data_IF_041490838166
#
_entry.id   IF_041490838166
#
_cell.length_a   1.000
_cell.length_b   1.000
_cell.length_c   1.000
_cell.angle_alpha   90.00
_cell.angle_beta   90.00
_cell.angle_gamma   90.00
#
_symmetry.space_group_name_H-M   'P 1'
#
loop_
_entity.id
_entity.type
_entity.pdbx_description
1 polymer ?
#
# COMPACT_ATOMS: atom_id res chain seq x y z
N UNK A 1 24.52 5.32 6.97
CA UNK A 1 23.59 5.55 8.04
C UNK A 1 22.10 5.42 8.00
N UNK A 2 20.77 5.07 7.67
CA UNK A 2 19.77 4.76 7.29
C UNK A 2 18.87 5.43 8.28
N UNK A 3 19.32 5.10 9.81
CA UNK A 3 18.64 5.91 10.65
C UNK A 3 18.81 7.21 10.94
N UNK A 4 19.61 7.72 10.83
CA UNK A 4 19.55 9.36 11.27
C UNK A 4 18.92 10.46 10.18
N UNK A 5 18.01 9.48 9.07
CA UNK A 5 16.27 10.13 8.38
C UNK A 5 15.26 9.53 9.31
N UNK A 6 15.29 8.85 10.39
CA UNK A 6 14.15 8.05 11.23
C UNK A 6 13.12 9.50 11.50
N UNK A 7 12.12 9.77 11.52
CA UNK A 7 11.14 11.12 11.48
C UNK A 7 11.33 10.81 13.23
N UNK A 8 11.81 12.02 13.97
CA UNK A 8 11.17 12.18 15.37
C UNK A 8 9.89 12.96 15.66
N UNK A 9 9.25 12.75 16.67
CA UNK A 9 7.59 13.02 17.15
C UNK A 9 7.61 14.99 16.79
N UNK A 10 8.89 15.51 17.04
CA UNK A 10 8.86 17.14 16.79
C UNK A 10 9.13 16.99 15.73
N UNK A 11 9.62 16.24 14.58
CA UNK A 11 9.83 17.31 13.30
C UNK A 11 8.55 17.54 12.66
N UNK A 12 8.75 18.62 12.09
CA UNK A 12 7.41 19.66 11.79
C UNK A 12 7.10 18.45 10.45
N UNK A 13 6.07 18.38 10.09
CA UNK A 13 5.17 17.32 8.66
C UNK A 13 6.29 17.97 7.31
N UNK A 14 6.55 18.61 7.10
CA UNK A 14 7.38 18.80 5.44
C UNK A 14 8.67 18.14 6.02
N UNK A 15 9.19 18.27 6.59
CA UNK A 15 10.55 17.87 6.94
C UNK A 15 10.10 15.93 7.52
N UNK A 16 8.98 15.70 7.72
CA UNK A 16 8.81 13.79 8.20
C UNK A 16 9.18 14.15 6.70
N UNK A 17 8.05 14.17 5.74
CA UNK A 17 7.94 14.03 3.96
C UNK A 17 8.96 13.97 3.35
N UNK A 18 10.13 14.58 3.56
CA UNK A 18 11.08 14.99 2.76
C UNK A 18 12.13 13.48 3.29
N UNK A 19 12.33 13.27 5.05
CA UNK A 19 12.79 11.78 5.14
C UNK A 19 12.48 10.80 4.78
N UNK A 20 11.13 10.37 4.63
CA UNK A 20 10.61 9.52 3.88
C UNK A 20 10.83 9.36 2.40
N UNK A 21 11.22 10.14 1.80
CA UNK A 21 11.32 9.99 0.16
C UNK A 21 13.19 10.03 -0.09
N UNK A 22 13.89 10.67 1.27
CA UNK A 22 15.11 9.82 1.34
C UNK A 22 15.43 8.25 1.86
N UNK A 23 14.51 7.93 2.62
CA UNK A 23 14.53 6.83 3.37
C UNK A 23 14.50 5.79 2.15
N UNK A 24 13.51 6.26 1.21
CA UNK A 24 13.25 5.76 -0.04
C UNK A 24 14.40 5.41 -1.07
N UNK A 25 15.07 6.40 -1.29
CA UNK A 25 16.66 6.83 -1.71
C UNK A 25 17.55 5.48 -1.55
N UNK A 26 17.47 5.46 -0.03
CA UNK A 26 18.45 5.16 0.27
C UNK A 26 18.31 3.86 1.14
N UNK A 27 17.30 3.16 0.94
CA UNK A 27 17.03 1.29 0.69
C UNK A 27 17.51 1.14 0.08
N UNK A 28 18.11 -0.20 1.05
CA UNK A 28 18.94 -1.13 -0.15
C UNK A 28 18.59 -2.87 0.78
N UNK A 29 19.10 -3.62 0.04
CA UNK A 29 19.13 -5.35 0.66
C UNK A 29 19.79 -5.27 2.05
N UNK A 30 20.82 -4.57 2.56
CA UNK A 30 21.20 -4.79 3.91
C UNK A 30 20.37 -3.80 4.75
N UNK A 31 19.21 -3.03 4.49
CA UNK A 31 18.80 -1.90 5.57
C UNK A 31 17.58 -2.42 5.05
N UNK A 32 16.88 -2.96 4.49
CA UNK A 32 15.46 -2.64 3.97
C UNK A 32 14.41 -3.52 4.99
N UNK A 33 14.94 -4.28 5.80
CA UNK A 33 13.97 -4.59 7.46
C UNK A 33 13.57 -3.78 7.51
N UNK A 34 14.49 -2.97 8.40
CA UNK A 34 14.95 -1.73 9.18
C UNK A 34 13.88 -0.65 9.15
N UNK A 35 14.12 -0.31 7.73
CA UNK A 35 13.32 0.99 6.69
C UNK A 35 11.83 0.30 7.01
N UNK A 36 11.70 -0.94 5.89
CA UNK A 36 10.28 -1.72 6.26
C UNK A 36 9.14 -1.06 7.62
N UNK A 37 9.85 -1.71 8.64
CA UNK A 37 9.34 -1.92 9.96
C UNK A 37 9.14 -0.32 10.81
N UNK A 38 9.76 0.39 9.96
CA UNK A 38 9.79 1.83 10.64
C UNK A 38 8.58 2.85 9.51
N UNK A 39 8.81 2.18 8.46
CA UNK A 39 7.45 2.89 7.53
C UNK A 39 6.42 2.20 7.88
N UNK A 40 6.33 1.19 8.49
CA UNK A 40 4.90 0.19 8.97
C UNK A 40 4.39 1.19 10.51
N UNK A 41 5.88 1.53 11.50
CA UNK A 41 5.20 2.39 12.74
C UNK A 41 4.26 3.83 12.13
N UNK A 42 5.32 4.60 10.85
CA UNK A 42 4.66 5.52 10.12
C UNK A 42 3.16 5.01 9.77
N UNK A 43 3.06 4.23 8.90
CA UNK A 43 1.60 4.37 8.88
C UNK A 43 0.45 4.17 10.13
N UNK A 44 0.64 3.67 10.88
CA UNK A 44 0.15 3.71 11.78
C UNK A 44 -0.31 5.10 12.76
N UNK A 45 0.84 6.26 12.16
CA UNK A 45 0.51 7.49 12.67
C UNK A 45 -0.84 8.20 12.49
N UNK A 46 -1.27 9.36 13.56
CA UNK A 46 -2.49 10.10 13.26
C UNK A 46 -2.95 10.71 12.03
N UNK A 47 -1.47 10.96 11.89
CA UNK A 47 -1.18 12.11 10.69
C UNK A 47 -2.04 11.35 9.40
N UNK A 48 -2.48 11.48 8.39
CA UNK A 48 -3.38 10.98 7.52
C UNK A 48 -2.37 10.91 6.55
N UNK A 49 -1.87 11.86 6.25
CA UNK A 49 -1.40 12.38 4.89
C UNK A 49 0.32 11.44 5.03
N UNK A 50 0.70 11.76 6.02
CA UNK A 50 2.24 11.03 6.69
C UNK A 50 2.03 10.24 6.50
N UNK A 51 0.85 9.09 7.18
CA UNK A 51 0.47 7.53 7.07
C UNK A 51 0.20 7.11 5.66
N UNK A 52 -0.30 7.93 4.57
CA UNK A 52 -0.52 7.56 3.42
C UNK A 52 0.84 7.32 2.65
N UNK A 53 1.75 8.42 2.71
CA UNK A 53 3.08 8.65 2.60
C UNK A 53 4.01 7.61 2.76
N UNK A 54 3.71 7.37 4.18
CA UNK A 54 4.68 5.84 4.55
C UNK A 54 3.92 5.09 3.86
N UNK A 55 2.80 4.40 3.83
CA UNK A 55 2.85 2.84 2.77
C UNK A 55 2.85 3.41 1.21
N UNK A 56 2.85 3.84 0.65
CA UNK A 56 3.42 4.55 -0.59
C UNK A 56 4.97 4.29 -0.88
N UNK A 57 5.65 4.82 0.46
CA UNK A 57 6.74 4.66 0.37
C UNK A 57 7.63 3.22 0.44
N UNK A 58 6.66 2.76 1.10
CA UNK A 58 6.68 0.81 1.33
C UNK A 58 6.65 0.52 -0.13
N UNK A 59 5.47 0.53 -0.82
CA UNK A 59 5.22 0.02 -2.53
C UNK A 59 6.61 0.61 -2.94
N UNK A 60 6.70 2.04 -3.15
CA UNK A 60 7.65 2.47 -3.67
C UNK A 60 8.99 1.36 -3.68
N UNK A 61 9.25 1.27 -2.79
CA UNK A 61 10.67 -0.34 -1.97
C UNK A 61 10.47 -1.34 -2.67
N UNK A 62 9.52 -1.50 -3.02
CA UNK A 62 9.19 -2.90 -3.10
C UNK A 62 9.13 -2.85 -4.98
N UNK A 63 8.92 -1.67 -5.34
CA UNK A 63 9.24 -1.64 -6.72
C UNK A 63 10.61 -0.88 -7.26
N UNK A 64 11.20 -0.56 -6.48
CA UNK A 64 12.91 -0.71 -6.39
C UNK A 64 13.68 -1.45 -6.52
N UNK A 65 13.66 -2.35 -5.45
CA UNK A 65 14.66 -3.42 -5.25
C UNK A 65 13.27 -4.43 -5.11
N UNK A 66 13.74 -5.76 -5.63
CA UNK A 66 13.58 -6.62 -6.32
C UNK A 66 13.11 -7.96 -5.01
N UNK A 67 14.57 -7.69 -4.02
CA UNK A 67 14.82 -8.23 -3.03
C UNK A 67 14.02 -8.18 -1.83
N UNK A 68 13.51 -7.12 -1.55
CA UNK A 68 12.53 -6.69 -1.05
C UNK A 68 11.10 -6.79 -1.29
N UNK A 69 10.87 -6.79 -2.35
CA UNK A 69 8.87 -7.12 -2.81
C UNK A 69 8.47 -7.75 -1.61
N UNK A 70 8.93 -9.13 -1.03
CA UNK A 70 8.32 -10.38 -0.12
C UNK A 70 8.10 -9.31 0.72
N UNK A 71 9.25 -8.54 1.65
CA UNK A 71 9.58 -8.03 2.99
C UNK A 71 8.33 -6.47 2.64
N UNK A 72 8.04 -6.04 1.38
CA UNK A 72 6.68 -4.93 1.43
C UNK A 72 5.71 -5.41 1.53
N UNK A 73 5.11 -6.12 0.64
CA UNK A 73 4.30 -6.94 0.18
C UNK A 73 3.73 -7.58 1.75
N UNK A 74 4.04 -8.20 2.55
CA UNK A 74 3.90 -8.48 3.66
C UNK A 74 3.25 -7.38 4.67
N UNK A 75 4.14 -6.27 4.60
CA UNK A 75 3.80 -5.17 5.32
C UNK A 75 2.98 -4.69 5.34
N UNK A 76 2.50 -4.41 3.82
CA UNK A 76 1.48 -3.67 3.33
C UNK A 76 0.03 -4.79 3.30
N UNK A 77 0.16 -5.84 3.58
CA UNK A 77 -0.95 -6.70 3.99
C UNK A 77 -1.34 -6.48 5.82
N UNK A 78 -0.46 -7.06 6.17
CA UNK A 78 -0.46 -6.38 7.60
C UNK A 78 -0.87 -4.93 8.04
N UNK A 79 -0.97 -3.83 7.02
CA UNK A 79 -1.61 -2.24 7.33
C UNK A 79 -3.04 -2.83 6.72
N UNK A 80 -3.46 -3.52 5.83
CA UNK A 80 -4.91 -3.99 5.22
C UNK A 80 -5.49 -4.48 6.10
N UNK A 81 -4.70 -5.49 7.16
CA UNK A 81 -5.74 -5.96 8.54
C UNK A 81 -5.66 -5.03 9.42
N UNK A 82 -4.74 -4.06 9.75
CA UNK A 82 -4.99 -3.28 10.95
C UNK A 82 -6.53 -2.29 10.72
N UNK A 83 -7.15 -1.80 9.32
CA UNK A 83 -7.92 -1.16 8.58
C UNK A 83 -8.21 0.14 9.68
N UNK A 84 -7.15 1.29 8.66
CA UNK A 84 -7.33 2.37 8.84
C UNK A 84 -7.75 2.56 7.50
N UNK A 85 -9.25 3.27 6.92
CA UNK A 85 -9.99 3.57 6.01
C UNK A 85 -8.95 3.86 4.33
N UNK A 86 -8.40 5.41 4.98
CA UNK A 86 -7.26 6.17 4.67
C UNK A 86 -5.80 5.03 3.85
N UNK A 87 -5.39 4.27 4.98
CA UNK A 87 -4.55 3.91 4.95
C UNK A 87 -4.52 2.36 3.97
N UNK A 88 -5.77 1.72 3.82
CA UNK A 88 -6.30 0.90 2.74
C UNK A 88 -6.43 1.14 1.89
N UNK A 89 -6.90 2.11 1.46
CA UNK A 89 -6.94 2.54 0.33
C UNK A 89 -5.37 3.17 -0.71
N UNK A 90 -4.61 3.79 0.16
CA UNK A 90 -3.76 4.32 0.00
C UNK A 90 -2.78 2.53 -0.25
N UNK A 91 -2.80 1.48 0.02
CA UNK A 91 -2.41 -0.05 0.38
C UNK A 91 -2.92 -0.65 -1.07
N UNK A 92 -4.38 -0.38 -1.46
CA UNK A 92 -4.75 -0.66 -2.77
C UNK A 92 -4.17 -0.36 -4.32
N UNK A 93 -4.26 1.28 -4.19
CA UNK A 93 -2.92 1.66 -5.22
C UNK A 93 -1.57 1.20 -5.02
N UNK A 94 -1.04 1.14 -4.10
CA UNK A 94 0.46 0.63 -3.87
C UNK A 94 0.64 -0.78 -4.40
N UNK A 95 -0.97 -1.74 -3.92
CA UNK A 95 -0.38 -2.90 -4.24
C UNK A 95 -0.92 -3.38 -5.86
N UNK A 96 -1.97 -2.36 -6.62
CA UNK A 96 -1.87 -2.67 -7.76
C UNK A 96 -0.88 -2.09 -8.54
N UNK A 97 0.38 -1.58 -8.45
CA UNK A 97 1.63 -0.88 -8.78
C UNK A 97 2.52 -2.31 -8.86
N UNK A 98 2.51 -2.76 -7.43
CA UNK A 98 3.22 -4.16 -7.33
C UNK A 98 2.88 -5.34 -8.16
N UNK A 99 1.35 -5.67 -8.39
CA UNK A 99 1.11 -6.33 -9.45
C UNK A 99 0.71 -6.46 -10.52
N UNK A 100 0.92 -5.01 -11.13
CA UNK A 100 2.05 -4.61 -12.09
C UNK A 100 3.53 -5.02 -12.75
N UNK A 101 4.03 -4.92 -11.60
CA UNK A 101 5.25 -5.28 -11.81
C UNK A 101 5.78 -6.66 -11.53
N UNK A 102 5.27 -7.54 -10.62
CA UNK A 102 4.86 -8.98 -10.42
C UNK A 102 4.10 -9.68 -10.54
N UNK A 103 3.56 -9.83 -12.07
CA UNK A 103 2.04 -10.66 -12.19
C UNK A 103 2.27 -11.85 -12.17
N UNK A 104 0.79 -11.91 -11.35
CA UNK A 104 1.29 -13.73 -11.15
C UNK A 104 1.94 -14.16 -9.52
N UNK A 105 2.15 -13.12 -8.83
CA UNK A 105 2.86 -13.06 -8.12
C UNK A 105 1.58 -12.24 -6.84
N UNK A 106 1.67 -12.83 -5.44
CA UNK A 106 1.10 -11.99 -4.48
C UNK A 106 -0.67 -12.14 -4.65
N UNK A 107 -1.20 -13.58 -5.42
CA UNK A 107 -2.38 -13.34 -5.64
C UNK A 107 -3.30 -13.59 -3.92
N UNK A 108 -2.53 -13.88 -3.00
CA UNK A 108 -3.15 -14.31 -1.84
C UNK A 108 -3.33 -12.76 -0.99
N UNK A 109 -3.23 -12.08 -1.55
CA UNK A 109 -3.46 -10.32 -1.19
C UNK A 109 -4.39 -9.96 -1.45
N UNK A 110 -5.22 -10.61 -2.69
CA UNK A 110 -6.34 -10.23 -3.47
C UNK A 110 -8.14 -10.37 -2.38
N UNK A 111 -7.47 -10.98 -1.54
CA UNK A 111 -9.11 -12.20 -1.12
C UNK A 111 -9.19 -10.55 0.55
N UNK A 112 -8.09 -10.42 0.94
CA UNK A 112 -8.59 -9.25 2.20
C UNK A 112 -8.32 -7.53 1.49
N UNK A 113 -7.80 -7.87 0.28
CA UNK A 113 -8.30 -6.19 -0.45
C UNK A 113 -9.75 -6.28 -0.93
N UNK A 114 -10.69 -7.28 -0.83
CA UNK A 114 -11.89 -7.43 -1.75
C UNK A 114 -12.85 -7.66 -0.41
N UNK A 115 -12.43 -8.54 0.60
CA UNK A 115 -12.97 -7.80 1.97
C UNK A 115 -13.72 -6.49 2.21
N UNK A 116 -12.97 -5.43 1.56
CA UNK A 116 -12.67 -4.35 2.30
C UNK A 116 -13.05 -3.42 1.27
N UNK A 117 -13.73 -3.45 0.20
CA UNK A 117 -13.84 -3.16 -0.81
C UNK A 117 -15.62 -1.80 -0.15
N UNK A 118 -16.23 -2.18 0.40
CA UNK A 118 -17.14 -1.03 0.44
C UNK A 118 -16.78 0.17 1.69
N UNK A 119 -15.35 0.25 1.90
CA UNK A 119 -14.90 1.48 2.60
C UNK A 119 -14.15 1.83 1.48
N UNK A 120 -13.56 2.09 0.36
CA UNK A 120 -12.87 2.49 -0.40
C UNK A 120 -13.93 4.00 -1.02
N UNK A 121 -13.45 5.15 -0.90
CA UNK A 121 -13.83 6.43 -0.99
C UNK A 121 -13.22 7.27 -2.21
N UNK A 122 -12.01 6.98 -2.55
CA UNK A 122 -11.18 7.70 -2.82
C UNK A 122 -10.96 6.96 -4.50
N UNK A 123 -11.30 7.72 -5.63
CA UNK A 123 -11.48 7.75 -6.98
C UNK A 123 -10.04 7.04 -7.27
N UNK A 124 -8.78 7.20 -6.86
CA UNK A 124 -7.98 6.57 -7.22
C UNK A 124 -7.87 4.72 -6.76
N UNK A 125 -8.38 4.78 -6.06
CA UNK A 125 -8.48 3.44 -5.06
C UNK A 125 -9.21 2.44 -5.35
N UNK A 126 -10.75 2.90 -5.64
CA UNK A 126 -11.26 2.47 -6.63
C UNK A 126 -11.29 1.72 -8.10
N UNK A 127 -10.36 2.91 -8.93
CA UNK A 127 -9.59 2.69 -10.49
C UNK A 127 -8.85 1.64 -10.32
N UNK A 128 -7.67 1.86 -9.06
CA UNK A 128 -6.64 0.62 -8.60
C UNK A 128 -7.67 -0.84 -8.71
N UNK A 129 -8.62 -0.30 -7.84
CA UNK A 129 -9.46 -2.29 -7.43
C UNK A 129 -10.03 -2.60 -8.60
N UNK A 130 -10.77 -1.87 -9.34
CA UNK A 130 -11.11 -2.01 -10.74
C UNK A 130 -10.53 -2.96 -11.39
N UNK A 131 -8.92 -2.14 -11.81
CA UNK A 131 -7.99 -2.82 -12.44
C UNK A 131 -7.29 -4.01 -12.21
N UNK A 132 -7.38 -4.33 -10.59
CA UNK A 132 -7.18 -5.81 -9.49
C UNK A 132 -8.22 -6.78 -10.07
N UNK A 133 -9.98 -6.19 -9.96
CA UNK A 133 -10.56 -7.37 -10.40
C UNK A 133 -10.45 -7.79 -11.94
N UNK A 134 -10.36 -6.78 -12.57
CA UNK A 134 -10.39 -6.64 -13.82
C UNK A 134 -8.97 -7.85 -14.35
N UNK A 135 -7.77 -7.73 -13.85
CA UNK A 135 -6.96 -8.50 -14.13
C UNK A 135 -7.04 -10.11 -13.73
N UNK A 136 -7.43 -10.13 -12.93
CA UNK A 136 -7.25 -11.58 -11.81
C UNK A 136 -9.05 -12.26 -11.33
N UNK A 137 -9.75 -12.51 -12.91
CA UNK A 137 -11.41 -12.45 -12.73
C UNK A 137 -11.46 -14.06 -11.38
N UNK A 138 -10.43 -14.78 -12.13
CA UNK A 138 -10.67 -16.35 -11.84
C UNK A 138 -10.12 -16.55 -9.87
N UNK A 139 -9.99 -15.37 -9.35
CA UNK A 139 -9.53 -15.47 -8.14
C UNK A 139 -9.90 -15.12 -7.02
N UNK A 140 -11.30 -14.29 -7.80
CA UNK A 140 -12.76 -14.28 -6.75
C UNK A 140 -13.31 -14.58 -6.56
N UNK A 141 -14.01 -15.64 -5.24
CA UNK A 141 -15.07 -16.71 -5.59
C UNK A 141 -16.20 -16.13 -5.54
N UNK A 142 -16.35 -14.31 -5.58
CA UNK A 142 -17.66 -13.36 -5.52
C UNK A 142 -17.47 -12.62 -6.42
N UNK A 143 -16.61 -12.91 -7.52
CA UNK A 143 -16.44 -11.45 -8.66
C UNK A 143 -17.66 -11.25 -9.23
N UNK A 144 -18.47 -11.99 -9.26
CA UNK A 144 -19.69 -11.96 -10.03
C UNK A 144 -21.22 -11.08 -9.52
N UNK A 145 -20.81 -10.92 -7.67
CA UNK A 145 -21.42 -10.13 -7.00
C UNK A 145 -21.11 -8.86 -6.79
N UNK A 146 -19.42 -9.04 -6.66
CA UNK A 146 -18.55 -7.40 -6.59
C UNK A 146 -18.83 -6.97 -7.74
N UNK A 147 -18.71 -7.60 -9.26
CA UNK A 147 -18.77 -7.14 -11.01
C UNK A 147 -20.82 -6.38 -10.76
N UNK A 148 -21.10 -6.41 -9.66
CA UNK A 148 -22.83 -6.20 -10.38
C UNK A 148 -22.67 -4.43 -9.60
N UNK A 149 -21.80 -4.70 -8.44
CA UNK A 149 -22.00 -3.36 -7.57
C UNK A 149 -21.38 -1.83 -8.63
N UNK A 150 -20.48 -2.07 -9.54
CA UNK A 150 -20.07 -0.48 -10.27
C UNK A 150 -20.90 0.05 -10.93
N UNK A 151 -22.44 -0.60 -11.75
CA UNK A 151 -23.42 0.47 -12.03
C UNK A 151 -23.68 1.18 -11.15
N UNK A 152 -23.53 0.93 -9.49
CA UNK A 152 -23.85 2.19 -8.97
C UNK A 152 -22.80 3.18 -8.60
N UNK A 153 -21.52 2.95 -8.48
CA UNK A 153 -20.32 3.51 -8.38
C UNK A 153 -20.02 4.72 -10.09
N UNK A 154 -20.86 4.35 -11.31
CA UNK A 154 -20.60 4.91 -12.22
C UNK A 154 -21.31 6.56 -12.52
N UNK A 155 -22.57 6.09 -11.66
CA UNK A 155 -23.05 7.09 -11.44
C UNK A 155 -23.26 8.23 -10.28
N UNK A 156 -22.68 7.89 -9.32
CA UNK A 156 -23.04 9.06 -8.08
C UNK A 156 -21.21 9.61 -7.98
#
# INVERSE_FOLDING_TARGET
EVKVFFCKYNDPIYVKMEKLDVMVMLANERNVDVVVAELVDYANEVDLEFACKAVSSIGRIALKLEAAADVCVNAILELVEHRADYVLQESVVSMRDVFRKYPGKYEFVIGPLCENLESLAKPEAKEAMIWILGEYPDRIENAGDLLYIPNHWLFR
#
